data_IF_280027170392
#
_entry.id   IF_280027170392
#
_cell.length_a   1.000
_cell.length_b   1.000
_cell.length_c   1.000
_cell.angle_alpha   90.00
_cell.angle_beta   90.00
_cell.angle_gamma   90.00
#
_symmetry.space_group_name_H-M   'P 1'
#
loop_
_entity.id
_entity.type
_entity.pdbx_description
1 polymer ?
#
# COMPACT_ATOMS: atom_id res chain seq x y z
N UNK A 1 -0.52 0.58 -14.99
CA UNK A 1 -1.94 1.52 -14.90
C UNK A 1 -0.96 2.81 -13.60
N UNK A 2 -1.11 3.78 -14.10
CA UNK A 2 -0.86 4.68 -12.73
C UNK A 2 -1.71 5.19 -11.51
N UNK A 3 -1.72 5.28 -10.85
CA UNK A 3 -2.79 5.93 -9.43
C UNK A 3 -3.39 7.17 -9.83
N UNK A 4 -4.54 7.36 -9.53
CA UNK A 4 -5.18 9.22 -9.50
C UNK A 4 -5.37 9.64 -8.85
N UNK A 5 -4.13 9.68 -8.17
CA UNK A 5 -4.24 11.06 -7.41
C UNK A 5 -2.86 11.32 -7.86
N UNK A 6 -2.01 10.69 -9.03
CA UNK A 6 -1.28 11.15 -9.81
C UNK A 6 -0.98 12.71 -10.31
N UNK A 7 -2.67 13.09 -10.85
CA UNK A 7 -3.07 14.08 -11.36
C UNK A 7 -2.96 15.27 -9.91
N UNK A 8 -3.19 15.18 -9.05
CA UNK A 8 -2.95 16.16 -7.59
C UNK A 8 -1.57 16.10 -7.04
N UNK A 9 -0.62 15.36 -7.43
CA UNK A 9 0.68 14.87 -6.95
C UNK A 9 1.46 15.84 -7.52
N UNK A 10 1.00 15.97 -8.95
CA UNK A 10 1.98 16.68 -10.01
C UNK A 10 3.56 16.43 -10.24
N UNK A 11 3.91 14.93 -10.06
CA UNK A 11 5.16 13.89 -10.51
C UNK A 11 4.76 12.39 -10.27
N UNK A 12 5.53 12.13 -10.94
CA UNK A 12 4.98 10.08 -11.15
C UNK A 12 5.00 9.76 -9.90
N UNK A 13 4.29 9.08 -10.24
CA UNK A 13 4.01 8.30 -8.44
C UNK A 13 3.64 6.56 -8.93
N UNK A 14 3.81 5.92 -8.08
CA UNK A 14 3.43 4.36 -8.68
C UNK A 14 2.64 3.84 -9.40
N UNK A 15 2.65 2.69 -10.00
CA UNK A 15 1.63 2.14 -10.74
C UNK A 15 0.73 1.36 -9.89
N UNK A 16 -0.55 1.01 -10.17
CA UNK A 16 -1.39 0.12 -9.24
C UNK A 16 -0.97 -1.45 -8.85
N UNK A 17 -0.16 -1.97 -10.08
CA UNK A 17 0.82 -2.56 -9.78
C UNK A 17 2.08 -2.95 -8.59
N UNK A 18 2.77 -2.06 -8.59
CA UNK A 18 3.97 -1.40 -7.58
C UNK A 18 2.88 -1.33 -5.95
N UNK A 19 1.87 -0.73 -6.06
CA UNK A 19 0.55 -0.50 -4.97
C UNK A 19 0.55 -1.91 -4.36
N UNK A 20 -0.19 -2.96 -5.83
CA UNK A 20 -0.61 -3.92 -4.98
C UNK A 20 0.38 -4.99 -4.79
N UNK A 21 1.58 -4.70 -5.19
CA UNK A 21 2.79 -5.67 -4.33
C UNK A 21 3.06 -5.16 -3.21
N UNK A 22 3.06 -3.91 -2.89
CA UNK A 22 3.91 -3.26 -1.60
C UNK A 22 2.35 -3.76 -0.19
N UNK A 23 1.90 -3.76 -0.81
CA UNK A 23 0.44 -3.95 -0.09
C UNK A 23 0.33 -5.31 0.33
N UNK A 24 0.36 -5.85 -1.26
CA UNK A 24 0.64 -7.83 -0.54
C UNK A 24 1.25 -8.16 0.32
N UNK A 25 2.92 -7.28 0.62
CA UNK A 25 4.01 -7.83 1.33
C UNK A 25 3.30 -7.26 2.94
N UNK A 26 3.02 -5.85 2.92
CA UNK A 26 2.79 -5.48 4.38
C UNK A 26 1.59 -6.17 4.72
N UNK A 27 0.30 -6.54 4.23
CA UNK A 27 -0.93 -7.20 4.51
C UNK A 27 -0.18 -8.59 5.00
N UNK A 28 0.34 -9.23 4.36
CA UNK A 28 1.23 -10.74 4.72
C UNK A 28 1.61 -10.62 6.36
N UNK A 29 2.60 -9.38 6.28
CA UNK A 29 3.47 -9.32 7.24
C UNK A 29 2.53 -8.77 8.94
N UNK A 30 1.16 -7.78 8.60
CA UNK A 30 0.63 -7.16 9.25
C UNK A 30 -0.35 -8.45 9.97
N UNK A 31 -0.78 -9.41 9.24
CA UNK A 31 -1.78 -10.33 9.56
C UNK A 31 -1.27 -11.79 10.13
N UNK A 32 0.74 -11.77 10.16
CA UNK A 32 1.34 -12.26 11.19
C UNK A 32 1.31 -11.78 12.40
N UNK A 33 1.98 -10.68 12.10
CA UNK A 33 2.34 -10.25 13.63
C UNK A 33 0.52 -10.03 14.30
N UNK A 34 -0.45 -9.55 13.70
CA UNK A 34 -1.61 -9.64 15.11
C UNK A 34 -2.60 -11.23 15.28
N UNK A 35 -1.62 -11.97 14.16
CA UNK A 35 -1.84 -13.27 14.70
C UNK A 35 -3.68 -13.76 13.64
N UNK A 36 -3.76 -13.14 12.56
CA UNK A 36 -4.92 -13.49 11.67
C UNK A 36 -4.74 -14.62 10.59
N UNK A 37 -5.45 -15.10 9.77
CA UNK A 37 -4.97 -15.90 8.81
C UNK A 37 -4.11 -14.90 7.47
N UNK A 38 -2.70 -15.37 7.32
CA UNK A 38 -2.34 -14.68 6.36
C UNK A 38 -2.30 -14.87 5.23
N UNK A 39 -2.80 -16.23 4.69
CA UNK A 39 -2.65 -16.69 3.75
C UNK A 39 -4.14 -15.61 3.05
N UNK A 40 -5.09 -15.70 3.80
CA UNK A 40 -6.67 -15.21 3.25
C UNK A 40 -6.54 -13.66 3.01
N UNK A 41 -5.49 -12.81 4.31
CA UNK A 41 -5.19 -11.37 4.34
C UNK A 41 -4.45 -11.67 2.73
N UNK A 42 -3.22 -12.06 2.33
CA UNK A 42 -2.36 -11.70 1.36
C UNK A 42 -3.26 -12.56 -0.17
N UNK A 43 -4.35 -13.07 0.20
CA UNK A 43 -5.41 -13.04 -1.22
C UNK A 43 -6.12 -11.71 -1.43
N UNK A 44 -6.52 -11.36 -0.26
CA UNK A 44 -7.27 -10.22 -0.49
C UNK A 44 -6.69 -9.01 -1.04
N UNK A 45 -5.42 -9.00 -0.63
CA UNK A 45 -4.23 -7.33 -0.87
C UNK A 45 -3.94 -8.14 -2.57
N UNK A 46 -3.86 -9.08 -2.69
CA UNK A 46 -3.28 -9.25 -4.30
C UNK A 46 -4.56 -8.81 -5.26
N UNK A 47 -5.62 -8.94 -4.69
CA UNK A 47 -6.88 -8.88 -6.13
C UNK A 47 -7.42 -7.78 -5.65
N UNK A 48 -7.65 -7.03 -4.76
CA UNK A 48 -8.20 -6.23 -4.22
C UNK A 48 -8.80 -5.19 -5.55
N UNK A 49 -7.45 -4.66 -6.28
CA UNK A 49 -7.58 -4.05 -7.43
C UNK A 49 -7.80 -4.73 -8.53
N UNK A 50 -7.87 -5.35 -8.71
CA UNK A 50 -7.81 -6.22 -9.90
C UNK A 50 -8.33 -5.81 -11.11
N UNK A 51 -9.38 -5.43 -10.64
CA UNK A 51 -10.89 -4.53 -11.22
C UNK A 51 -10.25 -3.45 -12.26
N UNK A 52 -9.73 -2.85 -11.45
CA UNK A 52 -8.51 -1.48 -11.91
C UNK A 52 -8.66 -1.49 -13.59
N UNK A 53 -7.73 -2.78 -13.89
CA UNK A 53 -7.46 -3.02 -14.83
C UNK A 53 -8.38 -2.63 -16.12
N UNK A 54 -9.61 -2.85 -15.56
CA UNK A 54 -10.38 -2.20 -16.68
C UNK A 54 -11.07 -0.91 -16.70
N UNK A 55 -11.38 -1.12 -15.10
CA UNK A 55 -11.96 0.24 -14.31
C UNK A 55 -11.36 1.68 -14.41
N UNK A 56 -10.08 1.49 -14.33
CA UNK A 56 -9.38 2.47 -13.56
C UNK A 56 -9.22 2.69 -12.19
N UNK A 57 -8.21 3.60 -12.28
CA UNK A 57 -8.15 3.54 -10.88
C UNK A 57 -9.18 5.36 -10.55
N UNK A 58 -9.95 4.93 -9.60
CA UNK A 58 -10.59 6.26 -9.43
C UNK A 58 -10.90 6.68 -8.15
N UNK A 59 -9.80 8.30 -7.98
CA UNK A 59 -10.06 8.91 -6.37
C UNK A 59 -11.45 9.13 -6.62
N UNK A 60 -11.93 9.57 -4.98
CA UNK A 60 -13.09 10.00 -4.37
C UNK A 60 -13.27 11.49 -5.08
N UNK A 61 -12.42 12.11 -6.23
CA UNK A 61 -12.99 13.61 -6.97
C UNK A 61 -13.66 12.72 -8.13
N UNK A 62 -12.69 11.93 -9.03
CA UNK A 62 -13.24 11.45 -10.04
C UNK A 62 -14.78 10.72 -9.73
N UNK A 63 -14.97 9.55 -9.18
CA UNK A 63 -16.16 9.52 -8.27
C UNK A 63 -17.20 10.62 -8.65
N UNK A 64 -17.17 11.41 -8.17
CA UNK A 64 -18.22 12.27 -8.84
C UNK A 64 -18.75 13.04 -10.08
N UNK A 65 -17.85 12.41 -10.72
CA UNK A 65 -17.86 12.13 -12.54
C UNK A 65 -17.97 11.10 -12.91
N UNK A 66 -17.08 10.32 -12.59
CA UNK A 66 -17.44 8.66 -13.29
C UNK A 66 -18.02 7.64 -12.39
N UNK A 67 -18.59 6.23 -12.82
CA UNK A 67 -19.63 5.65 -11.90
C UNK A 67 -18.52 4.27 -12.64
N UNK A 68 -17.46 3.55 -12.19
CA UNK A 68 -17.15 2.64 -12.12
C UNK A 68 -18.19 1.18 -11.92
N UNK A 69 -18.11 0.10 -12.43
CA UNK A 69 -18.51 -1.15 -12.47
C UNK A 69 -17.44 -2.09 -11.80
N UNK A 70 -16.81 -2.17 -10.79
CA UNK A 70 -15.97 -2.95 -10.63
C UNK A 70 -16.40 -4.69 -10.20
N UNK A 71 -17.47 -4.70 -10.03
CA UNK A 71 -18.37 -5.76 -9.58
C UNK A 71 -18.31 -6.67 -11.01
N UNK A 72 -19.32 -5.82 -12.02
CA UNK A 72 -19.01 -6.59 -13.39
C UNK A 72 -17.61 -6.70 -13.84
N UNK A 73 -16.63 -5.84 -13.66
CA UNK A 73 -15.52 -5.78 -14.44
C UNK A 73 -14.49 -7.45 -13.72
N UNK A 74 -15.12 -7.61 -12.17
CA UNK A 74 -14.71 -8.45 -11.43
C UNK A 74 -15.34 -9.96 -11.98
N UNK A 75 -16.43 -9.79 -12.32
CA UNK A 75 -17.59 -11.03 -12.67
C UNK A 75 -16.97 -11.26 -13.98
N UNK A 76 -16.36 -10.88 -15.40
CA UNK A 76 -16.42 -10.92 -16.39
C UNK A 76 -14.28 -11.07 -16.55
N UNK A 77 -14.03 -10.61 -15.53
CA UNK A 77 -12.07 -10.93 -15.68
C UNK A 77 -11.85 -12.47 -14.97
N UNK A 78 -13.03 -13.12 -14.41
CA UNK A 78 -13.17 -14.59 -13.93
C UNK A 78 -13.79 -15.70 -14.66
N UNK A 79 -14.47 -14.74 -15.61
CA UNK A 79 -15.89 -15.97 -16.35
C UNK A 79 -15.31 -17.06 -16.53
N UNK A 80 -13.95 -17.12 -17.14
CA UNK A 80 -13.29 -17.98 -17.48
C UNK A 80 -12.58 -19.12 -16.95
N UNK A 81 -12.22 -18.77 -15.43
CA UNK A 81 -11.82 -19.41 -14.30
C UNK A 81 -11.95 -20.45 -13.64
N UNK A 82 -13.06 -20.26 -14.41
CA UNK A 82 -14.64 -21.28 -13.69
C UNK A 82 -14.32 -21.55 -12.11
N UNK A 83 -14.08 -23.17 -11.06
CA UNK A 83 -14.15 -22.84 -9.96
C UNK A 83 -13.20 -22.27 -9.06
N UNK A 84 -12.03 -22.37 -9.91
CA UNK A 84 -10.80 -21.82 -9.14
C UNK A 84 -10.77 -20.88 -8.81
N UNK A 85 -11.78 -19.59 -9.24
CA UNK A 85 -12.18 -18.15 -9.07
C UNK A 85 -13.21 -17.95 -7.92
N UNK A 86 -14.10 -19.05 -7.50
CA UNK A 86 -14.72 -19.08 -6.36
C UNK A 86 -14.31 -18.42 -5.03
N UNK A 87 -12.98 -18.76 -4.70
CA UNK A 87 -12.54 -18.32 -3.66
C UNK A 87 -12.25 -17.25 -3.86
N UNK A 88 -11.41 -16.54 -4.51
CA UNK A 88 -11.31 -15.50 -5.05
C UNK A 88 -11.83 -14.27 -4.68
N UNK A 89 -13.34 -14.56 -5.33
CA UNK A 89 -14.51 -14.18 -5.08
C UNK A 89 -15.17 -13.87 -4.04
N UNK A 90 -15.46 -14.84 -3.25
CA UNK A 90 -15.85 -15.00 -1.96
C UNK A 90 -14.72 -13.77 -0.71
N UNK A 91 -13.47 -14.01 -0.79
CA UNK A 91 -12.57 -12.97 -0.36
C UNK A 91 -12.52 -11.75 -0.79
N UNK A 92 -12.67 -11.40 -2.18
CA UNK A 92 -12.93 -10.24 -2.76
C UNK A 92 -14.73 -9.49 -2.19
N UNK A 93 -15.53 -10.69 -2.12
CA UNK A 93 -16.96 -10.18 -1.41
C UNK A 93 -16.37 -9.65 -0.13
N UNK A 94 -15.91 -11.09 0.98
CA UNK A 94 -15.76 -10.42 2.15
C UNK A 94 -14.77 -9.50 2.59
N UNK A 95 -13.45 -8.71 1.63
CA UNK A 95 -12.98 -7.59 1.33
C UNK A 95 -13.93 -6.32 1.09
N UNK A 96 -14.46 -6.53 0.57
CA UNK A 96 -15.28 -5.50 0.40
C UNK A 96 -16.53 -4.72 1.99
N UNK A 97 -17.14 -6.22 2.51
CA UNK A 97 -17.75 -6.02 3.58
C UNK A 97 -17.00 -5.22 4.66
N UNK A 98 -15.81 -5.62 4.89
CA UNK A 98 -14.98 -5.03 5.69
C UNK A 98 -15.57 -5.60 7.29
N UNK A 99 -16.17 -6.25 7.24
CA UNK A 99 -16.57 -6.86 8.93
C UNK A 99 -15.94 -8.06 9.32
N UNK A 100 -14.78 -8.64 8.43
CA UNK A 100 -13.57 -9.50 9.32
C UNK A 100 -12.57 -8.83 9.98
N UNK A 101 -11.54 -9.57 10.76
CA UNK A 101 -10.53 -9.10 10.99
C UNK A 101 -9.39 -9.19 10.06
N UNK A 102 -10.00 -10.47 8.88
CA UNK A 102 -8.72 -10.58 7.88
C UNK A 102 -9.26 -8.89 6.57
N UNK A 103 -10.82 -8.75 6.62
CA UNK A 103 -10.58 -7.91 5.56
C UNK A 103 -10.24 -6.13 6.00
N UNK A 104 -10.26 -6.37 7.17
CA UNK A 104 -9.63 -4.81 8.03
C UNK A 104 -8.58 -5.11 7.82
N UNK A 105 -7.55 -5.77 8.42
CA UNK A 105 -5.96 -5.77 8.01
C UNK A 105 -5.39 -5.70 6.43
N UNK A 106 -6.50 -6.31 5.59
CA UNK A 106 -6.04 -6.28 4.04
C UNK A 106 -5.93 -4.57 3.64
N UNK A 107 -7.28 -4.14 3.90
CA UNK A 107 -7.96 -2.67 4.20
C UNK A 107 -6.53 -1.70 4.83
N UNK A 108 -6.16 -1.79 5.92
CA UNK A 108 -4.97 -1.55 6.42
C UNK A 108 -3.66 -1.27 5.73
N UNK A 109 -3.65 -2.30 5.59
CA UNK A 109 -2.04 -2.16 4.57
C UNK A 109 -2.39 -1.95 2.90
N UNK A 110 -3.78 -1.98 2.87
CA UNK A 110 -4.07 -0.56 1.10
C UNK A 110 -3.88 0.77 1.91
N UNK A 111 -4.45 1.09 2.85
CA UNK A 111 -3.85 2.50 3.46
C UNK A 111 -2.55 2.89 4.25
N UNK A 112 -2.02 1.62 4.80
CA UNK A 112 -0.78 2.05 5.17
C UNK A 112 0.17 1.96 4.22
N UNK A 113 0.09 1.45 2.61
CA UNK A 113 0.50 1.34 1.92
C UNK A 113 0.55 3.17 1.07
N UNK A 114 -0.58 3.59 0.98
CA UNK A 114 -0.84 4.85 0.31
C UNK A 114 -0.08 6.12 1.71
N UNK A 115 -0.02 6.12 2.74
CA UNK A 115 0.80 6.29 3.77
C UNK A 115 1.95 6.57 3.89
N UNK A 116 2.95 5.68 2.96
CA UNK A 116 4.40 5.20 2.95
C UNK A 116 4.43 5.85 1.39
N UNK A 117 3.42 6.28 0.72
CA UNK A 117 3.63 6.91 -0.92
C UNK A 117 4.05 8.45 -0.42
N UNK A 118 3.25 8.83 0.36
CA UNK A 118 2.63 9.83 1.01
C UNK A 118 4.11 11.38 1.45
N UNK A 119 4.48 10.13 2.57
CA UNK A 119 6.03 9.87 3.09
C UNK A 119 6.74 10.01 2.33
N UNK A 120 6.45 9.40 1.12
CA UNK A 120 8.42 9.42 0.37
C UNK A 120 7.71 10.85 -0.39
N UNK A 121 7.04 10.98 -1.11
CA UNK A 121 6.81 12.28 -1.67
C UNK A 121 7.14 13.72 -1.06
N UNK A 122 6.50 13.86 0.24
CA UNK A 122 7.32 14.67 1.23
C UNK A 122 8.17 14.61 1.19
N UNK A 123 9.17 13.78 2.12
CA UNK A 123 10.52 13.87 1.37
C UNK A 123 11.17 14.23 0.14
N UNK A 124 10.27 14.22 -0.87
CA UNK A 124 10.92 14.70 -2.04
C UNK A 124 10.97 16.31 -2.83
N UNK A 125 10.17 16.62 -1.37
CA UNK A 125 9.49 17.91 -1.53
C UNK A 125 8.36 18.20 -1.92
N UNK A 126 7.26 17.34 -1.78
CA UNK A 126 5.57 17.72 -2.32
C UNK A 126 5.13 17.97 -1.39
N UNK A 127 4.84 19.12 -1.44
CA UNK A 127 3.99 20.30 -0.65
C UNK A 127 2.59 19.37 -0.59
N UNK A 128 1.94 19.32 -1.80
CA UNK A 128 0.14 18.38 -1.85
C UNK A 128 0.25 16.89 -0.80
N UNK A 129 1.51 16.32 -1.22
CA UNK A 129 1.63 15.07 -0.56
C UNK A 129 1.68 15.27 1.24
N UNK A 130 2.67 16.43 1.15
CA UNK A 130 2.40 16.48 2.64
C UNK A 130 0.95 17.05 2.96
N UNK A 131 0.46 18.53 2.69
CA UNK A 131 -0.67 18.66 2.83
C UNK A 131 -1.87 17.54 3.30
N UNK A 132 -1.92 16.57 2.28
CA UNK A 132 -2.69 15.25 2.54
C UNK A 132 -2.41 14.55 3.43
N UNK A 133 -0.60 14.13 4.05
CA UNK A 133 -0.57 13.28 4.91
C UNK A 133 -0.77 13.70 6.26
N UNK A 134 -1.01 15.03 6.38
CA UNK A 134 -1.45 15.71 7.99
C UNK A 134 -2.52 16.33 7.61
N UNK A 135 -4.23 16.00 6.75
CA UNK A 135 -4.98 16.16 6.58
C UNK A 135 -6.12 15.06 7.65
N UNK A 136 -7.33 15.27 7.04
CA UNK A 136 -8.21 14.49 7.80
C UNK A 136 -8.25 12.97 6.64
N UNK A 137 -7.95 13.59 6.04
CA UNK A 137 -7.76 12.16 4.49
C UNK A 137 -7.31 11.04 5.05
N UNK A 138 -6.64 10.96 5.35
CA UNK A 138 -5.33 10.19 6.25
C UNK A 138 -5.14 10.06 7.27
N UNK A 139 -6.26 10.44 8.56
CA UNK A 139 -6.22 10.34 9.89
C UNK A 139 -6.41 8.55 10.46
N UNK A 140 -5.29 8.50 11.45
CA UNK A 140 -5.20 7.40 12.45
C UNK A 140 -6.66 6.65 12.76
N UNK A 141 -7.60 7.53 12.25
CA UNK A 141 -8.93 6.89 12.37
C UNK A 141 -9.28 6.11 11.72
N UNK A 142 -8.68 6.21 10.30
CA UNK A 142 -9.39 5.25 9.37
C UNK A 142 -8.60 3.98 9.38
N UNK A 143 -7.98 3.57 10.12
CA UNK A 143 -7.34 2.39 10.46
C UNK A 143 -7.99 1.68 11.09
N UNK A 144 -8.22 0.61 11.33
CA UNK A 144 -9.22 -0.73 12.03
C UNK A 144 -8.29 -0.89 12.99
N UNK A 145 -7.16 -1.92 12.85
CA UNK A 145 -6.78 -2.30 13.82
C UNK A 145 -5.24 -1.59 14.57
N UNK A 146 -5.11 -1.43 16.10
CA UNK A 146 -4.21 -1.10 16.90
C UNK A 146 -2.70 -1.63 16.26
N UNK A 147 -2.24 -2.55 15.82
CA UNK A 147 -0.85 -2.03 15.09
C UNK A 147 -1.15 -1.66 13.56
N UNK A 148 -1.91 -1.31 13.37
CA UNK A 148 -1.62 -0.37 11.88
C UNK A 148 -1.67 1.23 12.51
N UNK A 149 -2.62 1.48 13.41
CA UNK A 149 -2.92 2.57 13.92
C UNK A 149 -1.10 2.70 14.86
N UNK A 150 -0.17 2.12 15.72
CA UNK A 150 1.56 2.21 15.86
C UNK A 150 2.14 2.51 14.34
N UNK A 151 1.99 1.71 13.69
CA UNK A 151 2.46 1.93 12.34
C UNK A 151 2.55 3.21 11.46
N UNK A 152 1.14 3.70 11.42
CA UNK A 152 0.84 5.42 11.07
C UNK A 152 1.57 6.15 11.98
N UNK A 153 1.66 5.87 13.11
CA UNK A 153 2.69 6.87 14.10
C UNK A 153 4.39 6.80 13.81
N UNK A 154 4.65 5.90 13.53
CA UNK A 154 5.86 5.48 13.06
C UNK A 154 6.24 5.89 11.79
N UNK A 155 5.52 5.86 10.12
CA UNK A 155 5.29 6.61 9.16
C UNK A 155 5.30 8.06 9.46
N UNK A 156 4.45 8.70 10.45
CA UNK A 156 4.53 10.39 11.05
C UNK A 156 6.15 10.74 11.24
N UNK A 157 6.94 9.67 12.42
CA UNK A 157 8.11 10.28 13.37
C UNK A 157 9.22 9.54 12.68
N UNK A 158 9.08 9.27 11.46
CA UNK A 158 10.49 8.75 10.47
C UNK A 158 10.54 8.98 9.52
N UNK A 159 11.83 8.99 8.72
CA UNK A 159 11.73 9.23 7.49
C UNK A 159 12.42 7.79 6.71
N UNK A 160 11.55 8.10 5.82
CA UNK A 160 11.86 6.08 4.74
C UNK A 160 12.87 6.24 4.42
N UNK A 161 13.84 6.94 4.07
CA UNK A 161 15.36 6.70 3.72
C UNK A 161 16.46 6.36 4.65
N UNK A 162 16.24 6.45 6.17
CA UNK A 162 16.95 6.38 7.29
C UNK A 162 17.69 4.98 7.26
N UNK A 163 17.37 3.92 6.68
CA UNK A 163 17.34 2.54 6.47
C UNK A 163 18.91 2.97 6.01
N UNK A 164 19.34 3.12 4.77
CA UNK A 164 20.35 3.42 4.36
C UNK A 164 21.73 4.26 4.84
N UNK A 165 20.98 5.29 5.41
CA UNK A 165 22.16 6.14 5.91
C UNK A 165 22.48 5.80 7.00
N UNK A 166 21.67 4.64 7.60
CA UNK A 166 23.10 3.80 9.16
C UNK A 166 23.79 3.20 8.71
N UNK A 167 23.13 2.27 7.37
CA UNK A 167 23.62 1.25 6.71
C UNK A 167 25.19 2.50 5.80
N UNK A 168 25.09 2.79 5.37
CA UNK A 168 26.15 3.97 4.46
C UNK A 168 27.03 4.48 5.59
N UNK A 169 26.88 4.74 6.97
CA UNK A 169 27.64 5.28 7.57
C UNK A 169 28.89 4.05 8.02
N UNK A 170 28.43 2.92 8.16
CA UNK A 170 28.78 1.33 8.74
C UNK A 170 29.73 1.12 7.41
N UNK A 171 29.48 1.31 5.90
CA UNK A 171 30.02 0.65 4.48
C UNK A 171 31.01 1.35 4.37
N UNK A 172 30.73 3.46 4.59
CA UNK A 172 31.52 4.01 4.37
C UNK A 172 32.83 3.91 5.31
N UNK A 173 32.78 4.01 6.48
CA UNK A 173 33.77 3.57 7.51
C UNK A 173 34.62 2.19 7.38
N UNK A 174 33.76 0.82 7.33
CA UNK A 174 34.56 -0.35 6.45
C UNK A 174 35.36 0.00 5.43
N UNK A 175 35.18 0.84 3.86
CA UNK A 175 35.62 1.04 3.06
C UNK A 175 37.31 1.62 3.25
N UNK A 176 36.49 3.06 3.75
CA UNK A 176 38.17 3.75 4.51
C UNK A 176 39.10 2.55 5.32
N UNK A 177 39.01 1.81 6.01
CA UNK A 177 39.80 1.11 6.70
C UNK A 177 39.65 0.15 6.00
N UNK A 178 39.56 -0.72 5.06
CA UNK A 178 39.79 -1.42 4.10
C UNK A 178 40.83 -0.80 2.93
N UNK A 179 40.87 0.34 2.57
CA UNK A 179 41.30 1.38 1.92
C UNK A 179 42.67 1.74 2.73
N UNK A 180 43.15 1.83 4.09
CA UNK A 180 43.91 1.95 4.44
C UNK A 180 45.14 0.64 4.78
N UNK A 181 44.53 -0.17 5.10
CA UNK A 181 45.51 -1.05 4.93
C UNK A 181 45.84 -1.80 4.16
N UNK A 182 45.50 -1.63 2.30
CA UNK A 182 46.25 -2.12 1.12
C UNK A 182 47.72 -0.82 0.81
N UNK A 183 47.67 -0.14 1.39
CA UNK A 183 48.88 1.10 1.16
C UNK A 183 50.07 0.81 2.21
N UNK A 184 50.59 -0.33 3.20
CA UNK A 184 51.73 -0.68 3.82
C UNK A 184 51.93 -1.99 3.28
#
# INVERSE_FOLDING_TARGET
>A
MQRAYVLHMLQEVESVAEHSQRVTVIAYLLAKEIGADPLKVLIMAAFHDLPESRTGDANWHQKEYITQNEEKAQEEQFALMGKASNEVRALLKEYHERKTLESQIAKDADNIDYLLTLKELELQGNEEAKRRLYSEDTSKSHLYTDKAKEIFDDIINSKPNEWYQKNREKTHKKYIADSSDKSK
#
